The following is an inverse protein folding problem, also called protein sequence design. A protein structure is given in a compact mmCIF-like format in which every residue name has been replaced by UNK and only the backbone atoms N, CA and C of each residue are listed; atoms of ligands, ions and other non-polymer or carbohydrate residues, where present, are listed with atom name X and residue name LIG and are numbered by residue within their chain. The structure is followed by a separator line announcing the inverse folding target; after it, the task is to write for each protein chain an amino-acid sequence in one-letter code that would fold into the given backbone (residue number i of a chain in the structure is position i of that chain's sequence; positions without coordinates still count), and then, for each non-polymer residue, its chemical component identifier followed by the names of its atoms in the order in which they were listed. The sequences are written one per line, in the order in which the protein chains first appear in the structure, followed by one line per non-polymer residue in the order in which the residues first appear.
data_IF_744418668446
#
_entry.id   IF_744418668446
#
_cell.length_a   1.000
_cell.length_b   1.000
_cell.length_c   1.000
_cell.angle_alpha   90.00
_cell.angle_beta   90.00
_cell.angle_gamma   90.00
#
_symmetry.space_group_name_H-M   'P 1'
#
loop_
_entity.id
_entity.type
_entity.pdbx_description
1 polymer ?
#
# COMPACT_ATOMS: atom_id res chain seq x y z
N UNK A 1 -0.42 -26.24 1.40
CA UNK A 1 -1.22 -25.14 0.85
C UNK A 1 -0.01 -23.84 0.82
N UNK A 2 -0.02 -23.27 -0.65
CA UNK A 2 1.26 -22.03 -0.38
C UNK A 2 0.24 -20.94 -0.12
N UNK A 3 0.58 -20.59 0.85
CA UNK A 3 0.20 -19.19 1.30
C UNK A 3 0.68 -18.32 0.27
N UNK A 4 0.26 -17.66 -0.28
CA UNK A 4 0.44 -16.57 -1.30
C UNK A 4 0.48 -15.25 0.30
N UNK A 5 1.36 -15.04 0.66
CA UNK A 5 1.89 -13.65 0.99
C UNK A 5 1.25 -12.38 0.23
N UNK A 6 0.37 -11.51 0.95
CA UNK A 6 -0.02 -10.03 0.53
C UNK A 6 1.01 -9.43 -0.03
N UNK A 7 1.52 -9.14 -1.32
CA UNK A 7 2.47 -8.18 -1.29
C UNK A 7 2.89 -6.69 -1.90
N UNK A 8 3.45 -6.07 -1.25
CA UNK A 8 2.83 -4.62 -1.81
C UNK A 8 4.00 -4.31 -2.48
N UNK A 9 3.77 -3.67 -3.45
CA UNK A 9 5.20 -2.82 -5.02
C UNK A 9 5.00 -1.59 -4.51
N UNK A 10 5.82 -0.75 -5.12
CA UNK A 10 5.67 0.81 -5.51
C UNK A 10 6.69 1.17 -6.68
N UNK A 11 6.29 2.02 -7.82
CA UNK A 11 7.08 1.63 -8.17
C UNK A 11 7.27 3.65 -9.19
N UNK A 12 8.20 4.05 -9.68
CA UNK A 12 8.10 5.46 -10.85
C UNK A 12 7.54 6.25 -9.27
N UNK A 13 8.08 6.46 -8.08
CA UNK A 13 7.64 7.63 -7.54
C UNK A 13 8.41 8.56 -7.93
N UNK A 14 7.55 9.59 -8.49
CA UNK A 14 8.73 10.54 -8.84
C UNK A 14 7.34 11.89 -9.19
N UNK A 15 8.01 13.00 -8.19
CA UNK A 15 7.26 14.02 -8.75
C UNK A 15 6.69 14.49 -9.97
N UNK A 16 5.21 14.71 -10.49
CA UNK A 16 4.64 15.39 -11.66
C UNK A 16 4.59 14.13 -12.22
N UNK A 17 4.48 13.18 -12.04
CA UNK A 17 4.75 11.97 -12.80
C UNK A 17 3.40 10.70 -11.57
N UNK A 18 3.24 9.96 -12.50
CA UNK A 18 1.86 8.30 -12.09
C UNK A 18 2.53 7.56 -11.21
N UNK A 19 2.80 7.92 -10.32
CA UNK A 19 3.71 6.48 -9.01
C UNK A 19 2.47 5.18 -9.38
N UNK A 20 3.27 4.32 -9.53
CA UNK A 20 2.25 3.09 -9.56
C UNK A 20 2.46 2.14 -8.36
N UNK A 21 1.13 1.63 -7.69
CA UNK A 21 1.09 0.80 -6.40
C UNK A 21 0.07 -0.62 -6.40
N UNK A 22 1.31 -1.98 -6.67
CA UNK A 22 0.93 -2.55 -6.86
C UNK A 22 0.75 -3.80 -5.64
N UNK A 23 -0.75 -4.55 -5.46
CA UNK A 23 -0.97 -5.60 -4.53
C UNK A 23 -1.12 -6.60 -4.67
N UNK A 24 -0.48 -8.23 -5.08
CA UNK A 24 -0.15 -9.19 -5.21
C UNK A 24 -0.78 -10.58 -4.11
N UNK A 25 -1.22 -11.31 -4.58
CA UNK A 25 -1.50 -12.40 -3.37
C UNK A 25 -2.87 -12.14 -2.88
N UNK A 26 -3.56 -10.72 -3.41
CA UNK A 26 -4.86 -10.74 -2.82
C UNK A 26 -5.93 -11.55 -3.12
N UNK A 27 -6.96 -11.95 -2.20
CA UNK A 27 -8.03 -12.45 -2.50
C UNK A 27 -8.60 -12.28 -3.75
N UNK A 28 -8.85 -13.27 -4.72
CA UNK A 28 -9.46 -12.51 -6.47
C UNK A 28 -10.96 -11.69 -5.92
N UNK A 29 -11.16 -10.88 -7.07
CA UNK A 29 -12.48 -10.26 -7.49
C UNK A 29 -12.77 -9.83 -5.79
N UNK A 30 -11.12 -8.96 -5.04
CA UNK A 30 -12.19 -8.66 -3.99
C UNK A 30 -11.37 -7.33 -3.56
N UNK A 31 -12.07 -6.45 -2.42
CA UNK A 31 -11.84 -5.30 -2.68
C UNK A 31 -10.12 -5.03 -1.54
N UNK A 32 -9.25 -4.23 -2.17
CA UNK A 32 -8.68 -4.06 -1.01
C UNK A 32 -7.67 -3.05 -0.88
N UNK A 33 -7.53 -2.20 0.24
CA UNK A 33 -7.16 -1.13 0.64
C UNK A 33 -5.69 -0.86 0.32
N UNK A 34 -5.10 0.96 0.43
CA UNK A 34 -3.94 0.86 0.27
C UNK A 34 -3.86 1.69 1.97
N UNK A 35 -2.85 1.89 2.80
CA UNK A 35 -2.75 2.51 4.58
C UNK A 35 -1.64 3.54 3.90
N UNK A 36 -1.64 5.06 4.09
CA UNK A 36 0.11 5.68 3.68
C UNK A 36 0.10 6.25 5.09
N UNK A 37 1.29 6.39 5.74
CA UNK A 37 1.36 7.45 7.17
C UNK A 37 2.77 8.28 6.35
N UNK A 38 2.23 9.23 6.89
CA UNK A 38 3.74 10.40 7.02
C UNK A 38 4.63 11.35 7.88
N UNK A 39 3.85 10.11 9.03
CA UNK A 39 4.46 10.49 10.45
C UNK A 39 5.81 9.78 10.94
N UNK A 40 5.74 8.48 10.40
CA UNK A 40 6.67 6.98 10.47
C UNK A 40 6.33 5.53 9.93
N UNK A 41 7.36 4.48 10.02
CA UNK A 41 7.00 3.51 10.15
C UNK A 41 6.45 2.96 11.84
N UNK A 42 5.57 1.78 11.36
CA UNK A 42 5.35 1.09 12.32
C UNK A 42 5.86 0.04 13.73
N UNK A 43 5.78 -0.38 14.37
CA UNK A 43 4.54 -1.43 14.71
C UNK A 43 3.66 -0.69 15.30
N UNK A 44 2.34 -0.37 14.76
CA UNK A 44 1.63 -0.44 16.09
C UNK A 44 0.31 -1.50 15.60
N UNK A 45 0.12 -2.05 16.94
CA UNK A 45 -0.69 -2.82 16.65
C UNK A 45 -2.23 -3.22 16.65
N UNK A 46 -2.83 -4.20 15.33
CA UNK A 46 -4.16 -4.11 14.82
C UNK A 46 -4.86 -5.22 15.41
N UNK A 47 -6.34 -5.56 14.96
CA UNK A 47 -7.03 -6.80 15.32
C UNK A 47 -6.26 -7.87 14.15
N UNK A 48 -5.76 -7.48 12.90
CA UNK A 48 -5.04 -8.16 12.20
C UNK A 48 -3.73 -8.22 11.46
N UNK A 49 -3.13 -8.17 12.76
CA UNK A 49 -1.41 -7.90 13.03
C UNK A 49 -0.85 -6.84 13.16
N UNK A 50 0.34 -6.89 13.00
CA UNK A 50 1.08 -5.45 13.19
C UNK A 50 0.94 -4.68 11.93
N UNK A 51 0.55 -3.38 11.83
CA UNK A 51 0.57 -2.38 11.36
C UNK A 51 1.71 -1.55 10.87
N UNK A 52 2.91 -1.57 9.74
CA UNK A 52 4.02 -1.36 9.84
C UNK A 52 4.08 0.36 9.09
N UNK A 53 2.67 0.78 9.92
CA UNK A 53 2.81 1.86 9.19
C UNK A 53 2.56 3.09 11.11
N UNK A 54 2.65 4.36 11.58
CA UNK A 54 2.27 4.84 12.43
C UNK A 54 1.31 5.67 11.90
N UNK A 55 0.54 6.34 13.39
CA UNK A 55 -1.00 6.82 13.18
C UNK A 55 -0.17 8.60 13.57
N UNK A 56 -1.09 9.45 12.69
CA UNK A 56 -2.21 9.03 11.64
C UNK A 56 -1.89 8.90 10.59
N UNK A 57 -3.22 7.73 9.97
CA UNK A 57 -3.01 7.22 8.73
C UNK A 57 -4.17 7.40 7.86
N UNK A 58 -3.75 7.44 6.28
CA UNK A 58 -5.02 8.14 5.70
C UNK A 58 -4.66 6.52 4.32
N UNK A 59 -6.67 6.20 4.23
CA UNK A 59 -6.59 5.36 3.17
C UNK A 59 -6.96 6.34 1.82
N UNK A 60 -5.78 5.51 1.40
CA UNK A 60 -5.47 5.94 -0.31
C UNK A 60 -6.88 5.34 -1.06
N UNK A 61 -7.63 5.78 -2.50
CA UNK A 61 -8.80 5.11 -2.56
C UNK A 61 -8.93 3.12 -2.90
N UNK A 62 -9.71 2.60 -2.82
CA UNK A 62 -9.70 1.38 -2.98
C UNK A 62 -9.77 0.76 -3.67
N UNK A 63 -8.99 -0.42 -3.99
CA UNK A 63 -8.82 -1.12 -5.69
C UNK A 63 -10.10 -2.27 -5.47
N UNK A 64 -9.87 -3.15 -7.00
CA UNK A 64 -10.36 -3.93 -6.76
C UNK A 64 -9.49 -4.87 -7.74
N UNK A 65 -9.16 -6.09 -6.87
CA UNK A 65 -8.36 -7.25 -7.05
C UNK A 65 -8.91 -7.92 -8.56
N UNK A 66 -8.15 -8.01 -9.21
CA UNK A 66 -8.63 -9.41 -10.50
C UNK A 66 -8.69 -10.65 -10.11
N UNK A 67 -9.12 -11.32 -10.68
CA UNK A 67 -9.20 -12.78 -11.25
C UNK A 67 -7.65 -13.59 -10.50
N UNK A 68 -6.83 -13.00 -10.51
CA UNK A 68 -5.57 -13.55 -10.27
C UNK A 68 -4.98 -13.06 -9.13
N UNK A 69 -5.94 -11.94 -8.59
CA UNK A 69 -5.21 -11.43 -7.10
C UNK A 69 -4.14 -10.52 -7.44
N UNK A 70 -4.68 -9.42 -8.11
CA UNK A 70 -3.41 -8.35 -8.58
C UNK A 70 -4.40 -7.33 -8.61
N UNK A 71 -4.23 -6.67 -7.62
CA UNK A 71 -4.65 -5.16 -7.74
C UNK A 71 -3.44 -4.25 -8.14
N UNK A 72 -4.01 -2.68 -8.76
CA UNK A 72 -3.00 -1.84 -8.75
C UNK A 72 -3.52 -0.46 -9.15
N UNK A 73 -2.93 0.51 -8.87
CA UNK A 73 -3.18 1.88 -8.75
C UNK A 73 -2.16 2.50 -9.05
N UNK A 74 -2.80 3.62 -9.62
CA UNK A 74 -1.86 4.58 -10.23
C UNK A 74 -2.31 6.11 -9.39
N UNK A 75 -0.90 6.93 -8.89
CA UNK A 75 -1.63 7.97 -8.55
C UNK A 75 -0.11 9.46 -8.97
N UNK A 76 -1.41 10.39 -8.87
CA UNK A 76 -0.39 11.79 -9.23
C UNK A 76 0.47 11.84 -8.40
N UNK A 77 2.07 11.59 -8.06
CA UNK A 77 2.84 12.37 -7.36
C UNK A 77 2.83 13.80 -7.16
N UNK A 78 2.09 14.73 -6.05
CA UNK A 78 2.31 16.05 -6.25
C UNK A 78 3.86 16.82 -5.71
N UNK A 79 4.15 17.55 -6.74
CA UNK A 79 5.40 17.69 -6.52
C UNK A 79 5.83 18.58 -5.35
N UNK A 80 5.12 19.16 -4.29
CA UNK A 80 5.02 19.48 -3.13
C UNK A 80 6.08 18.51 -1.98
N UNK A 81 5.84 16.69 -2.04
CA UNK A 81 6.24 15.90 -1.69
C UNK A 81 7.49 15.39 -1.84
N UNK A 82 8.45 16.18 -3.08
CA UNK A 82 9.98 16.12 -3.23
C UNK A 82 10.40 15.92 -1.85
N UNK A 83 11.19 14.79 -1.64
CA UNK A 83 11.98 14.45 -0.41
C UNK A 83 11.71 13.99 0.50
N UNK A 84 10.40 13.90 0.63
CA UNK A 84 9.36 13.23 1.87
C UNK A 84 9.40 11.74 1.04
N UNK A 85 8.86 11.00 2.43
CA UNK A 85 8.87 9.46 2.83
C UNK A 85 8.21 9.58 3.47
N UNK A 86 7.18 8.43 2.69
CA UNK A 86 5.57 7.68 3.20
C UNK A 86 6.30 6.10 3.36
N UNK A 87 5.12 6.00 4.43
CA UNK A 87 4.86 4.97 4.74
C UNK A 87 3.74 4.47 4.26
N UNK A 88 4.15 2.90 3.58
CA UNK A 88 2.61 2.07 3.37
C UNK A 88 2.61 0.82 3.70
N UNK A 89 0.98 -0.08 3.37
CA UNK A 89 0.70 -1.30 3.86
C UNK A 89 -0.02 -1.24 3.11
N UNK A 90 -0.82 -2.61 2.59
CA UNK A 90 -1.89 -3.15 2.18
C UNK A 90 -2.73 -4.08 2.98
N UNK A 91 -3.89 -3.79 2.49
CA UNK A 91 -5.02 -4.76 3.73
C UNK A 91 -5.81 -5.18 2.53
N UNK A 92 -6.52 -6.63 2.87
CA UNK A 92 -7.04 -7.44 1.98
C UNK A 92 -8.41 -7.48 2.98
N UNK A 93 -9.56 -6.90 2.26
CA UNK A 93 -10.52 -7.10 3.33
C UNK A 93 -11.31 -7.98 3.40
N UNK A 94 -11.22 -9.19 2.53
CA UNK A 94 -12.05 -10.43 2.46
C UNK A 94 -11.08 -11.37 3.23
N UNK A 95 -9.97 -11.80 2.86
CA UNK A 95 -9.24 -12.64 3.97
C UNK A 95 -8.59 -11.69 5.37
N UNK A 96 -8.54 -10.95 5.56
CA UNK A 96 -8.24 -9.81 6.24
C UNK A 96 -6.50 -9.86 7.31
N UNK A 97 -6.06 -9.65 5.63
CA UNK A 97 -4.92 -10.09 5.75
C UNK A 97 -3.83 -8.51 5.35
N UNK A 98 -2.82 -8.22 6.25
CA UNK A 98 -1.73 -7.16 6.10
C UNK A 98 -0.47 -7.86 5.16
N UNK A 99 -0.09 -7.19 4.42
CA UNK A 99 0.81 -6.78 3.28
C UNK A 99 1.81 -6.94 4.25
N UNK A 100 3.54 -6.68 3.30
CA UNK A 100 4.56 -6.60 3.98
C UNK A 100 4.63 -4.64 4.27
N UNK A 101 5.41 -4.41 5.03
CA UNK A 101 5.46 -2.57 4.75
C UNK A 101 6.32 -1.93 4.01
N UNK A 102 6.39 -1.22 3.10
CA UNK A 102 7.35 -0.54 2.37
C UNK A 102 7.46 1.05 2.97
N UNK A 103 8.73 1.26 2.56
CA UNK A 103 8.91 2.84 2.34
C UNK A 103 9.43 3.32 0.86
N UNK A 104 8.23 4.91 0.85
CA UNK A 104 8.31 5.04 -0.48
C UNK A 104 9.00 6.88 -0.17
N UNK A 105 10.12 7.27 -0.75
CA UNK A 105 11.08 8.04 -1.21
C UNK A 105 10.05 9.07 -2.60
N UNK A 106 9.83 10.12 -2.07
CA UNK A 106 9.37 11.00 -3.59
C UNK A 106 10.48 11.54 -4.06
N UNK A 107 10.71 11.24 -5.25
CA UNK A 107 12.07 11.73 -5.82
C UNK A 107 11.62 13.14 -6.80
N UNK A 108 12.93 13.45 -7.46
CA UNK A 108 12.32 14.59 -8.41
C UNK A 108 12.76 14.51 -9.82
#
# INVERSE_FOLDING_TARGET
SSVFELLLEASGIVANQMGAFTLTGATPLSTVMLVVSTTGPGPESSPYGDLYISSPHFFLPNMTSSSSGVASTHIMVDPNYVGRTFWMQGFDLASKTLSNGIEVLVLN
#
